data_IF_393991333304
#
_entry.id   IF_393991333304
#
_cell.length_a   1.000
_cell.length_b   1.000
_cell.length_c   1.000
_cell.angle_alpha   90.00
_cell.angle_beta   90.00
_cell.angle_gamma   90.00
#
_symmetry.space_group_name_H-M   'P 1'
#
loop_
_entity.id
_entity.type
_entity.pdbx_description
1 polymer ?
#
# COMPACT_ATOMS: atom_id res chain seq x y z
N UNK A 1 2.02 -6.07 -26.80
CA UNK A 1 2.43 -4.28 -27.34
C UNK A 1 3.73 -4.73 -26.83
N UNK A 2 4.46 -4.37 -27.81
CA UNK A 2 6.30 -4.24 -27.54
C UNK A 2 6.55 -3.01 -27.10
N UNK A 3 6.83 -2.68 -25.79
CA UNK A 3 7.63 -1.57 -25.63
C UNK A 3 9.09 -0.93 -25.64
N UNK A 4 8.83 0.36 -26.28
CA UNK A 4 10.42 0.63 -27.25
C UNK A 4 10.85 1.41 -25.98
N UNK A 5 12.08 0.96 -25.78
CA UNK A 5 12.91 2.53 -24.66
C UNK A 5 13.39 3.23 -25.47
N UNK A 6 13.17 4.75 -25.14
CA UNK A 6 13.96 5.58 -26.07
C UNK A 6 14.63 6.74 -24.66
N UNK A 7 16.23 6.75 -25.08
CA UNK A 7 16.86 7.45 -24.04
C UNK A 7 16.76 8.89 -24.51
N UNK A 8 16.74 9.68 -23.25
CA UNK A 8 16.48 11.36 -23.46
C UNK A 8 17.37 11.82 -22.84
N UNK A 9 17.82 13.09 -22.69
CA UNK A 9 18.89 14.20 -22.43
C UNK A 9 17.84 15.14 -21.52
N UNK A 10 17.69 15.54 -20.60
CA UNK A 10 17.04 16.14 -19.59
C UNK A 10 17.25 17.36 -18.70
N UNK A 11 17.32 18.75 -18.86
CA UNK A 11 17.89 19.66 -17.80
C UNK A 11 17.43 19.31 -15.98
N UNK A 12 18.17 19.26 -15.58
CA UNK A 12 17.81 19.61 -14.59
C UNK A 12 18.29 20.49 -12.95
N UNK A 13 18.26 21.29 -12.33
CA UNK A 13 18.63 22.60 -10.92
C UNK A 13 19.64 21.22 -10.67
N UNK A 14 21.01 21.90 -10.42
CA UNK A 14 22.28 21.46 -10.21
C UNK A 14 21.96 20.72 -8.81
N UNK A 15 21.47 21.49 -7.74
CA UNK A 15 21.17 21.31 -6.51
C UNK A 15 20.36 19.88 -5.96
N UNK A 16 19.05 20.23 -6.57
CA UNK A 16 17.90 19.19 -7.02
C UNK A 16 18.76 17.76 -7.61
N UNK A 17 19.73 17.96 -8.56
CA UNK A 17 20.58 16.38 -8.99
C UNK A 17 21.62 16.03 -7.86
N UNK A 18 22.12 16.71 -6.80
CA UNK A 18 22.61 16.61 -6.26
C UNK A 18 22.39 16.21 -5.18
N UNK A 19 21.36 16.17 -4.54
CA UNK A 19 20.01 15.69 -3.35
C UNK A 19 19.67 14.28 -3.97
N UNK A 20 19.33 14.50 -5.40
CA UNK A 20 18.57 13.16 -6.07
C UNK A 20 20.06 12.13 -5.68
N UNK A 21 21.49 12.56 -6.09
CA UNK A 21 22.56 11.53 -6.56
C UNK A 21 22.36 11.12 -4.86
N UNK A 22 22.56 11.97 -3.79
CA UNK A 22 22.96 11.60 -2.51
C UNK A 22 22.11 10.44 -1.96
N UNK A 23 20.73 10.82 -2.06
CA UNK A 23 19.64 9.89 -1.98
C UNK A 23 19.75 8.63 -2.87
N UNK A 24 20.28 8.70 -3.95
CA UNK A 24 20.32 6.95 -4.71
C UNK A 24 21.99 6.87 -3.48
N UNK A 25 22.72 7.14 -3.34
CA UNK A 25 23.92 6.57 -2.78
C UNK A 25 23.19 5.98 -1.43
N UNK A 26 22.49 6.57 -0.47
CA UNK A 26 21.83 6.51 0.52
C UNK A 26 21.13 4.94 0.93
N UNK A 27 20.28 5.13 -0.76
CA UNK A 27 19.34 4.06 -0.69
C UNK A 27 19.80 2.72 -1.62
N UNK A 28 21.45 3.06 -2.06
CA UNK A 28 21.87 1.82 -2.86
C UNK A 28 21.61 1.61 -4.15
N UNK A 29 20.70 2.84 -4.93
CA UNK A 29 20.02 2.54 -6.13
C UNK A 29 20.56 3.42 -6.78
N UNK A 30 20.72 3.17 -8.39
CA UNK A 30 20.96 4.04 -9.60
C UNK A 30 20.43 5.45 -9.97
N UNK A 31 20.84 6.42 -9.81
CA UNK A 31 20.17 7.39 -10.05
C UNK A 31 18.75 7.36 -11.32
N UNK A 32 18.83 6.37 -12.24
CA UNK A 32 17.52 6.27 -13.01
C UNK A 32 16.81 5.22 -12.31
N UNK A 33 17.30 4.62 -11.42
CA UNK A 33 15.79 3.92 -10.47
C UNK A 33 15.12 4.54 -9.82
N UNK A 34 16.03 5.77 -9.13
CA UNK A 34 14.82 6.62 -8.04
C UNK A 34 14.13 7.78 -9.44
N UNK A 35 14.90 8.07 -10.39
CA UNK A 35 14.08 8.95 -11.54
C UNK A 35 12.99 8.36 -11.98
N UNK A 36 12.98 6.83 -12.08
CA UNK A 36 11.70 6.24 -12.73
C UNK A 36 10.95 5.87 -11.78
N UNK A 37 11.33 5.75 -10.35
CA UNK A 37 10.10 5.16 -9.26
C UNK A 37 9.12 7.03 -8.82
N UNK A 38 10.06 7.82 -9.23
CA UNK A 38 9.40 9.48 -9.08
C UNK A 38 8.56 9.50 -10.33
N UNK A 39 9.15 9.39 -11.32
CA UNK A 39 8.20 9.00 -12.46
C UNK A 39 6.88 8.14 -12.70
N UNK A 40 7.16 6.76 -11.76
CA UNK A 40 5.86 6.07 -11.84
C UNK A 40 4.92 6.62 -10.59
N UNK A 41 5.24 7.09 -9.87
CA UNK A 41 4.59 8.20 -8.67
C UNK A 41 3.57 9.06 -9.03
N UNK A 42 4.41 10.13 -10.21
CA UNK A 42 3.75 11.45 -10.10
C UNK A 42 2.65 10.87 -11.53
N UNK A 43 3.42 9.81 -12.04
CA UNK A 43 2.17 9.17 -13.87
C UNK A 43 1.02 8.49 -13.09
N UNK A 44 1.14 7.88 -12.32
CA UNK A 44 0.17 7.26 -11.40
C UNK A 44 0.29 5.84 -12.24
N UNK A 45 1.28 5.87 -12.55
CA UNK A 45 1.60 4.52 -13.37
C UNK A 45 2.12 3.48 -12.73
N UNK A 46 1.79 2.98 -11.35
CA UNK A 46 1.12 1.74 -10.12
C UNK A 46 0.11 1.32 -11.32
N UNK A 47 0.61 -0.31 -11.64
CA UNK A 47 -0.29 -1.16 -12.37
C UNK A 47 -1.14 -1.77 -11.19
N UNK A 48 -1.14 -1.26 -9.97
CA UNK A 48 -1.60 -1.82 -8.71
C UNK A 48 -2.07 -0.42 -7.87
N UNK A 49 -3.63 0.25 -8.55
CA UNK A 49 -4.61 -0.07 -7.01
C UNK A 49 -4.89 -0.99 -6.36
N UNK A 50 -3.70 -1.25 -5.45
CA UNK A 50 -4.15 -2.76 -4.66
C UNK A 50 -5.71 -2.42 -4.48
N UNK A 51 -6.68 -3.51 -4.77
CA UNK A 51 -7.38 -3.64 -4.64
C UNK A 51 -7.55 -4.34 -2.57
N UNK A 52 -6.40 -3.84 -2.14
CA UNK A 52 -6.44 -3.88 -0.76
C UNK A 52 -6.44 -3.34 0.61
N UNK A 53 -7.08 -2.29 0.27
CA UNK A 53 -7.81 -1.39 1.27
C UNK A 53 -9.51 -1.04 1.41
N UNK A 54 -10.17 -2.13 0.62
CA UNK A 54 -11.58 -2.46 1.54
C UNK A 54 -11.27 -3.66 1.61
N UNK A 55 -10.48 -3.87 3.12
CA UNK A 55 -11.07 -4.26 4.66
C UNK A 55 -12.09 -3.05 5.15
N UNK A 56 -13.30 -3.40 4.73
CA UNK A 56 -14.26 -3.00 5.44
C UNK A 56 -13.75 -3.33 6.78
N UNK A 57 -13.34 -3.12 8.23
CA UNK A 57 -13.43 -3.08 9.28
C UNK A 57 -14.64 -3.38 9.35
N UNK A 58 -15.18 -4.79 9.07
CA UNK A 58 -16.68 -5.20 9.77
C UNK A 58 -16.53 -5.27 11.46
N UNK A 59 -17.15 -4.52 11.66
CA UNK A 59 -17.32 -3.77 13.08
C UNK A 59 -17.77 -4.96 13.92
N UNK A 60 -18.43 -6.01 13.60
CA UNK A 60 -19.19 -7.10 13.71
C UNK A 60 -17.82 -8.06 14.59
N UNK A 61 -15.93 -7.99 14.17
CA UNK A 61 -15.55 -8.87 14.67
C UNK A 61 -14.72 -8.20 15.82
N UNK A 62 -15.16 -6.76 16.46
CA UNK A 62 -14.83 -6.32 17.21
C UNK A 62 -14.83 -6.42 18.78
N UNK A 63 -15.94 -6.56 18.76
CA UNK A 63 -17.11 -7.27 19.91
C UNK A 63 -17.77 -8.27 19.96
N UNK A 64 -17.28 -9.80 20.81
CA UNK A 64 -17.94 -10.59 20.86
C UNK A 64 -19.61 -9.94 21.45
N UNK A 65 -20.87 -9.29 20.55
CA UNK A 65 -21.93 -9.44 20.99
C UNK A 65 -22.31 -10.72 21.56
N UNK A 66 -22.85 -11.33 22.82
CA UNK A 66 -23.17 -12.62 23.18
C UNK A 66 -24.37 -12.58 22.44
N UNK A 67 -24.51 -13.13 22.00
CA UNK A 67 -25.79 -13.44 20.83
C UNK A 67 -26.62 -14.37 22.04
N UNK A 68 -27.94 -13.51 23.03
CA UNK A 68 -28.43 -13.76 23.90
C UNK A 68 -29.66 -13.42 23.25
N UNK A 69 -30.29 -14.77 21.98
CA UNK A 69 -31.48 -14.83 21.59
C UNK A 69 -31.46 -15.10 20.15
N UNK A 70 -30.22 -15.85 19.94
CA UNK A 70 -30.54 -16.15 18.43
C UNK A 70 -31.19 -17.82 18.54
N UNK A 71 -32.19 -17.84 17.39
CA UNK A 71 -33.18 -18.31 17.89
C UNK A 71 -32.37 -20.17 17.36
N UNK A 72 -31.50 -20.40 17.01
CA UNK A 72 -30.99 -21.75 16.65
C UNK A 72 -29.62 -22.02 17.49
N UNK A 73 -29.39 -21.09 18.95
CA UNK A 73 -28.50 -21.63 19.53
C UNK A 73 -28.98 -21.83 21.23
N UNK A 74 -28.98 -23.19 21.37
CA UNK A 74 -29.31 -23.36 22.71
C UNK A 74 -28.43 -23.31 23.77
N UNK A 75 -28.63 -22.51 24.85
CA UNK A 75 -28.44 -21.81 25.96
C UNK A 75 -27.66 -23.07 26.93
N UNK A 76 -26.63 -23.60 27.30
CA UNK A 76 -26.58 -24.28 27.99
C UNK A 76 -26.52 -23.69 29.35
N UNK A 77 -26.83 -24.58 30.72
CA UNK A 77 -26.45 -23.54 31.82
C UNK A 77 -25.02 -23.24 32.48
N UNK A 78 -24.23 -23.48 32.01
CA UNK A 78 -23.24 -23.27 32.60
C UNK A 78 -22.64 -21.88 31.63
N UNK A 79 -23.40 -21.43 30.88
CA UNK A 79 -22.79 -20.16 29.88
C UNK A 79 -23.69 -19.04 31.09
N UNK A 80 -24.09 -19.41 32.03
CA UNK A 80 -24.99 -18.27 32.52
C UNK A 80 -24.36 -17.71 33.60
N UNK A 81 -22.90 -18.06 34.44
CA UNK A 81 -22.74 -18.10 35.59
C UNK A 81 -20.98 -18.18 35.55
N UNK A 82 -20.70 -17.32 34.24
CA UNK A 82 -19.06 -17.19 34.33
C UNK A 82 -19.52 -15.57 33.91
#
# INVERSE_FOLDING_TARGET
MRNQLVRTTTYFDPNLLNLAKKKAIDEGKSLYEIINEGLKIRLNLSTKKSRLAKKRLSYKKLFPVYELGSPNKKIHRKDAYE
#
